data_IF_567669495848
#
_entry.id   IF_567669495848
#
_cell.length_a   1.000
_cell.length_b   1.000
_cell.length_c   1.000
_cell.angle_alpha   90.00
_cell.angle_beta   90.00
_cell.angle_gamma   90.00
#
_symmetry.space_group_name_H-M   'P 1'
#
loop_
_entity.id
_entity.type
_entity.pdbx_description
1 polymer ?
#
# COMPACT_ATOMS: atom_id res chain seq x y z
N UNK A 1 -55.81 -9.36 -32.46
CA UNK A 1 -55.82 -10.74 -32.81
C UNK A 1 -54.09 -11.03 -32.55
N UNK A 2 -53.48 -11.31 -30.76
CA UNK A 2 -52.06 -12.15 -30.38
C UNK A 2 -51.23 -11.69 -31.13
N UNK A 3 -50.23 -11.72 -30.44
CA UNK A 3 -49.63 -12.52 -28.96
C UNK A 3 -48.03 -11.73 -28.84
N UNK A 4 -47.34 -11.30 -27.71
CA UNK A 4 -46.31 -11.37 -26.75
C UNK A 4 -44.92 -11.51 -27.77
N UNK A 5 -43.98 -10.31 -27.39
CA UNK A 5 -42.57 -11.52 -26.74
C UNK A 5 -41.95 -10.43 -26.49
N UNK A 6 -41.19 -10.17 -25.25
CA UNK A 6 -40.42 -9.63 -24.89
C UNK A 6 -38.77 -10.27 -25.11
N UNK A 7 -37.70 -9.09 -24.79
CA UNK A 7 -36.92 -9.12 -24.55
C UNK A 7 -35.92 -7.79 -23.94
N UNK A 8 -36.10 -7.58 -22.82
CA UNK A 8 -35.67 -6.79 -22.03
C UNK A 8 -33.96 -7.03 -22.13
N UNK A 9 -32.85 -7.05 -22.61
CA UNK A 9 -31.53 -7.65 -22.30
C UNK A 9 -30.88 -6.24 -21.76
N UNK A 10 -30.75 -5.56 -20.46
CA UNK A 10 -29.78 -5.24 -19.82
C UNK A 10 -28.18 -5.35 -20.57
N UNK A 11 -27.86 -4.82 -21.16
CA UNK A 11 -25.89 -5.04 -21.40
C UNK A 11 -25.69 -4.13 -20.23
N UNK A 12 -25.66 -4.77 -19.15
CA UNK A 12 -23.81 -4.77 -18.14
C UNK A 12 -22.74 -4.62 -19.47
N UNK A 13 -22.53 -3.70 -19.69
CA UNK A 13 -20.87 -3.23 -20.30
C UNK A 13 -19.86 -3.26 -18.92
N UNK A 14 -19.07 -4.38 -18.81
CA UNK A 14 -18.42 -4.68 -18.22
C UNK A 14 -17.44 -4.18 -19.24
N UNK A 15 -16.67 -2.83 -19.03
CA UNK A 15 -15.52 -2.04 -20.00
C UNK A 15 -14.55 -3.27 -19.43
N UNK A 16 -13.65 -4.30 -19.93
CA UNK A 16 -12.89 -4.66 -20.34
C UNK A 16 -11.97 -3.59 -21.74
N UNK A 17 -10.69 -3.39 -20.65
CA UNK A 17 -10.06 -2.74 -21.32
C UNK A 17 -9.52 -3.89 -22.45
N UNK A 18 -9.11 -3.26 -23.94
CA UNK A 18 -8.91 -3.90 -25.14
C UNK A 18 -7.51 -4.52 -24.76
N UNK A 19 -6.93 -5.24 -25.66
CA UNK A 19 -5.17 -5.75 -25.01
C UNK A 19 -4.53 -5.13 -25.63
N UNK A 20 -5.02 -3.99 -26.61
CA UNK A 20 -3.83 -2.61 -27.00
C UNK A 20 -4.34 -1.60 -26.02
N UNK A 21 -5.15 -1.32 -25.39
CA UNK A 21 -5.09 -0.64 -24.38
C UNK A 21 -4.21 -1.08 -22.88
N UNK A 22 -4.69 -2.10 -22.63
CA UNK A 22 -3.67 -2.88 -21.67
C UNK A 22 -2.02 -2.72 -22.02
N UNK A 23 -1.79 -2.76 -23.44
CA UNK A 23 -0.71 -2.41 -24.24
C UNK A 23 0.23 -1.30 -23.91
N UNK A 24 -0.85 -0.67 -24.23
CA UNK A 24 -0.31 1.03 -24.46
C UNK A 24 -0.05 1.51 -22.88
N UNK A 25 -0.87 1.28 -21.83
CA UNK A 25 -1.01 1.36 -20.38
C UNK A 25 0.60 0.90 -20.08
N UNK A 26 0.85 -0.44 -20.36
CA UNK A 26 1.76 -1.36 -20.10
C UNK A 26 3.54 -0.19 -20.24
N UNK A 27 3.29 0.29 -21.64
CA UNK A 27 4.23 1.05 -22.04
C UNK A 27 4.10 2.51 -21.40
N UNK A 28 3.07 2.98 -20.87
CA UNK A 28 3.47 3.89 -20.47
C UNK A 28 3.79 4.04 -19.18
N UNK A 29 3.88 2.76 -18.73
CA UNK A 29 4.74 2.17 -17.00
C UNK A 29 5.72 1.36 -17.09
N UNK A 30 6.90 2.13 -18.11
CA UNK A 30 8.48 1.94 -17.64
C UNK A 30 8.88 2.76 -17.22
N UNK A 31 9.58 1.68 -16.19
CA UNK A 31 10.88 2.35 -15.01
C UNK A 31 11.69 2.20 -15.35
N UNK A 32 12.76 3.37 -15.56
CA UNK A 32 13.85 3.53 -15.84
C UNK A 32 14.60 3.15 -14.48
N UNK A 33 15.15 2.85 -13.75
CA UNK A 33 16.15 2.53 -12.75
C UNK A 33 17.80 2.37 -13.10
N UNK A 34 18.27 3.46 -12.30
CA UNK A 34 19.47 4.01 -12.92
C UNK A 34 20.34 3.10 -11.58
N UNK A 35 21.41 2.55 -11.65
CA UNK A 35 22.03 1.75 -10.98
C UNK A 35 23.29 2.16 -10.90
N UNK A 36 24.80 2.47 -9.89
CA UNK A 36 26.32 2.59 -9.64
C UNK A 36 26.89 1.25 -9.67
N UNK A 37 26.71 0.77 -10.40
CA UNK A 37 27.73 -0.93 -10.47
C UNK A 37 29.25 -0.44 -10.56
N UNK A 38 29.82 -0.46 -9.47
CA UNK A 38 31.75 -0.12 -9.11
C UNK A 38 31.92 -1.49 -9.74
N UNK A 39 33.28 -1.87 -10.56
CA UNK A 39 33.86 -2.28 -11.30
C UNK A 39 35.30 -2.12 -10.90
N UNK A 40 36.26 -2.80 -10.16
CA UNK A 40 37.16 -2.70 -9.28
C UNK A 40 38.13 -3.69 -10.34
N UNK A 41 39.00 -3.51 -10.84
CA UNK A 41 40.18 -3.55 -11.91
C UNK A 41 41.06 -4.24 -11.09
N UNK A 42 41.85 -5.12 -11.32
CA UNK A 42 42.75 -5.98 -10.91
C UNK A 42 44.14 -5.96 -11.74
N UNK A 43 45.56 -5.72 -11.16
CA UNK A 43 46.55 -6.26 -12.29
C UNK A 43 46.81 -8.27 -11.87
N UNK A 44 47.72 -8.40 -12.62
CA UNK A 44 48.26 -9.85 -12.56
C UNK A 44 48.66 -10.47 -11.42
N UNK A 45 48.91 -9.76 -9.86
CA UNK A 45 48.89 -10.19 -9.20
C UNK A 45 47.82 -10.09 -8.00
N UNK A 46 46.55 -9.85 -8.52
CA UNK A 46 45.32 -9.77 -7.87
C UNK A 46 45.31 -8.33 -6.79
N UNK A 47 46.06 -7.33 -7.10
CA UNK A 47 46.02 -5.89 -6.46
C UNK A 47 44.85 -5.40 -7.29
N UNK A 48 43.94 -4.63 -6.60
CA UNK A 48 43.35 -3.92 -7.62
C UNK A 48 43.90 -2.16 -7.76
N UNK A 49 44.15 -1.91 -8.83
CA UNK A 49 44.33 -0.92 -9.45
C UNK A 49 43.55 0.26 -9.91
N UNK A 50 42.25 0.28 -10.19
CA UNK A 50 41.25 0.99 -10.66
C UNK A 50 40.24 0.65 -10.06
N UNK A 51 39.08 1.66 -10.22
CA UNK A 51 38.12 1.39 -9.75
C UNK A 51 36.98 2.58 -10.81
N UNK A 52 35.83 1.50 -11.22
CA UNK A 52 35.24 2.29 -12.86
C UNK A 52 33.50 2.07 -12.06
N UNK A 53 33.15 3.35 -12.04
CA UNK A 53 31.42 3.55 -11.75
C UNK A 53 30.96 3.26 -13.29
N UNK A 54 30.20 2.71 -13.54
CA UNK A 54 29.18 2.24 -14.25
C UNK A 54 27.88 2.59 -14.10
N UNK A 55 27.64 3.63 -14.57
CA UNK A 55 25.81 4.25 -14.59
C UNK A 55 24.86 3.44 -15.63
N UNK A 56 24.68 1.69 -15.42
CA UNK A 56 24.07 1.25 -15.87
C UNK A 56 22.27 1.55 -15.49
N UNK A 57 22.12 2.08 -17.08
CA UNK A 57 20.18 2.69 -16.92
C UNK A 57 19.45 1.50 -17.11
N UNK A 58 18.78 0.88 -16.97
CA UNK A 58 17.89 -0.75 -17.03
C UNK A 58 16.14 0.13 -17.31
N UNK A 59 15.61 -0.13 -17.78
CA UNK A 59 14.22 -0.69 -18.42
C UNK A 59 13.63 -1.39 -17.44
N UNK A 60 13.09 -1.27 -16.80
CA UNK A 60 12.42 -2.33 -15.23
C UNK A 60 11.18 -2.21 -15.59
N UNK A 61 10.40 -3.31 -16.52
CA UNK A 61 9.07 -3.44 -16.84
C UNK A 61 8.37 -4.06 -15.11
N UNK A 62 7.51 -3.28 -14.63
CA UNK A 62 6.63 -4.01 -13.57
C UNK A 62 6.48 -5.14 -14.07
N UNK A 63 6.62 -6.30 -13.39
CA UNK A 63 6.49 -8.15 -13.80
C UNK A 63 5.06 -8.21 -14.34
N UNK A 64 5.61 -8.99 -15.64
CA UNK A 64 3.97 -8.84 -16.88
C UNK A 64 2.91 -9.60 -16.84
N UNK A 65 3.14 -10.17 -15.33
CA UNK A 65 1.82 -11.01 -14.22
C UNK A 65 1.95 -9.99 -13.07
N UNK A 66 0.79 -9.08 -13.42
CA UNK A 66 -0.10 -8.94 -12.38
C UNK A 66 -0.27 -10.20 -11.60
N UNK A 67 -0.06 -9.47 -10.07
CA UNK A 67 -0.19 -10.46 -9.01
C UNK A 67 -1.80 -11.12 -8.62
N UNK A 68 -2.16 -12.06 -8.39
CA UNK A 68 -3.18 -12.60 -8.66
C UNK A 68 -4.44 -11.72 -7.60
N UNK A 69 -5.35 -11.00 -8.14
CA UNK A 69 -5.99 -10.87 -6.88
C UNK A 69 -6.32 -11.79 -5.97
N UNK A 70 -6.33 -11.31 -4.48
CA UNK A 70 -6.91 -11.92 -3.42
C UNK A 70 -8.19 -12.17 -3.19
N UNK A 71 -8.83 -13.75 -3.49
CA UNK A 71 -10.10 -14.00 -3.66
C UNK A 71 -10.50 -14.74 -2.36
N UNK A 72 -9.59 -15.28 -1.63
CA UNK A 72 -10.28 -15.86 -0.38
C UNK A 72 -10.32 -14.66 0.86
N UNK A 73 -11.54 -14.83 1.33
CA UNK A 73 -11.85 -14.71 2.71
C UNK A 73 -11.08 -14.19 3.55
N UNK A 74 -10.78 -13.42 4.41
CA UNK A 74 -9.91 -13.16 5.20
C UNK A 74 -10.20 -14.08 6.47
N UNK A 75 -9.49 -14.80 7.25
CA UNK A 75 -10.29 -15.60 8.80
C UNK A 75 -9.80 -14.86 10.02
N UNK A 76 -8.05 -14.41 10.18
CA UNK A 76 -8.24 -14.09 11.44
C UNK A 76 -7.27 -12.95 10.44
N UNK A 77 -6.58 -12.20 11.90
CA UNK A 77 -5.89 -10.88 11.77
C UNK A 77 -5.30 -10.59 10.64
N UNK A 78 -3.89 -12.07 10.60
CA UNK A 78 -2.94 -12.03 9.58
C UNK A 78 -3.40 -11.79 8.10
N UNK A 79 -4.18 -12.68 7.88
CA UNK A 79 -5.14 -13.02 6.45
C UNK A 79 -6.23 -11.70 6.01
N UNK A 80 -6.11 -10.87 7.15
CA UNK A 80 -7.23 -9.80 7.29
C UNK A 80 -6.01 -8.25 6.92
N UNK A 81 -5.17 -8.37 7.61
CA UNK A 81 -4.43 -7.10 7.11
C UNK A 81 -3.62 -7.53 5.67
N UNK A 82 -2.96 -8.70 5.35
CA UNK A 82 -2.93 -8.76 4.02
C UNK A 82 -3.54 -8.99 3.07
N UNK A 83 -4.78 -9.25 2.89
CA UNK A 83 -5.82 -8.68 2.10
C UNK A 83 -6.12 -7.58 1.97
N UNK A 84 -6.18 -6.63 3.06
CA UNK A 84 -7.02 -5.10 2.77
C UNK A 84 -5.86 -4.65 2.29
N UNK A 85 -4.36 -4.70 2.48
CA UNK A 85 -3.49 -4.23 1.50
C UNK A 85 -3.27 -4.65 -0.21
N UNK A 86 -3.37 -5.83 0.09
CA UNK A 86 -3.14 -6.82 -1.03
C UNK A 86 -3.70 -6.45 -2.72
N UNK A 87 -5.03 -6.39 -2.22
CA UNK A 87 -6.07 -6.07 -2.92
C UNK A 87 -6.29 -4.45 -3.72
N UNK A 88 -5.38 -3.75 -3.02
CA UNK A 88 -5.38 -2.17 -3.24
C UNK A 88 -4.27 -2.44 -4.00
N UNK A 89 -3.20 -2.68 -3.81
CA UNK A 89 -1.91 -3.27 -4.36
C UNK A 89 -1.96 -3.75 -5.74
N UNK A 90 -3.43 -4.84 -6.04
CA UNK A 90 -3.26 -5.32 -7.27
C UNK A 90 -4.02 -4.32 -8.03
N UNK A 91 -4.58 -3.60 -7.59
CA UNK A 91 -5.31 -2.34 -8.45
C UNK A 91 -4.31 -1.14 -8.41
N UNK A 92 -3.04 -1.08 -8.28
CA UNK A 92 -1.96 -0.33 -8.83
C UNK A 92 -0.72 -0.68 -9.33
N UNK A 93 -0.91 -2.40 -9.88
CA UNK A 93 0.13 -3.04 -10.64
C UNK A 93 1.20 -3.14 -9.76
N UNK A 94 1.57 -3.21 -8.24
CA UNK A 94 2.79 -3.55 -7.96
C UNK A 94 2.30 -4.42 -7.07
N UNK A 95 3.96 -5.54 -6.14
CA UNK A 95 3.78 -6.69 -5.92
C UNK A 95 3.22 -7.01 -4.61
N UNK A 96 2.54 -7.87 -4.31
CA UNK A 96 2.09 -8.26 -3.06
C UNK A 96 3.00 -7.96 -1.88
N UNK A 97 2.43 -7.57 -0.59
CA UNK A 97 3.29 -7.40 0.80
C UNK A 97 2.98 -8.91 0.94
N UNK A 98 4.09 -9.71 1.98
CA UNK A 98 4.32 -10.19 3.01
C UNK A 98 4.18 -10.00 4.24
N UNK A 99 3.82 -10.90 4.72
CA UNK A 99 4.02 -10.55 6.86
C UNK A 99 5.21 -11.08 7.32
N UNK A 100 5.46 -9.59 7.97
CA UNK A 100 7.02 -9.86 8.46
C UNK A 100 6.90 -9.69 10.73
N UNK A 101 6.78 -10.80 10.75
CA UNK A 101 7.02 -10.84 12.59
C UNK A 101 7.63 -10.19 12.99
N UNK A 102 8.74 -9.78 12.85
CA UNK A 102 9.84 -8.28 13.27
C UNK A 102 8.91 -7.00 13.24
N UNK A 103 8.10 -6.81 12.24
CA UNK A 103 7.75 -5.38 12.38
C UNK A 103 6.42 -5.22 12.99
N UNK A 104 5.88 -6.44 13.01
CA UNK A 104 4.40 -6.78 13.86
C UNK A 104 5.14 -6.70 15.48
N UNK A 105 6.15 -7.00 16.12
CA UNK A 105 6.49 -6.33 17.42
C UNK A 105 6.98 -5.18 17.53
N UNK A 106 7.73 -3.77 16.60
CA UNK A 106 7.80 -3.13 16.95
C UNK A 106 6.14 -2.40 16.45
N UNK A 107 5.27 -2.90 15.79
CA UNK A 107 3.69 -2.15 15.82
C UNK A 107 2.86 -2.30 17.14
N UNK A 108 3.13 -3.58 17.85
CA UNK A 108 2.65 -3.98 19.02
C UNK A 108 3.30 -3.28 19.91
N UNK A 109 4.60 -3.09 20.49
CA UNK A 109 4.91 -1.70 21.32
C UNK A 109 4.32 -0.56 21.33
N UNK A 110 4.53 0.07 19.83
CA UNK A 110 3.52 1.30 19.90
C UNK A 110 1.70 1.22 20.05
N UNK A 111 1.62 0.44 19.47
CA UNK A 111 -0.33 0.58 19.52
C UNK A 111 -0.53 -0.06 21.63
N UNK A 112 0.54 -0.93 21.88
CA UNK A 112 -0.03 -1.00 23.23
C UNK A 112 0.30 -0.10 24.25
N UNK A 113 1.20 1.20 23.48
CA UNK A 113 0.76 2.41 24.37
C UNK A 113 0.11 3.36 25.00
N UNK A 114 -1.29 2.97 23.84
CA UNK A 114 -2.60 3.64 23.39
C UNK A 114 -2.18 5.58 23.05
N UNK A 115 -0.93 5.59 22.93
CA UNK A 115 -0.80 7.29 22.96
C UNK A 115 -0.63 7.37 21.66
N UNK A 116 -1.25 7.91 21.26
CA UNK A 116 -1.73 8.48 19.65
C UNK A 116 -0.78 9.19 19.09
N UNK A 117 0.39 8.67 18.17
CA UNK A 117 1.37 9.28 17.58
C UNK A 117 2.30 7.92 16.67
N UNK A 118 3.13 8.35 15.58
CA UNK A 118 3.94 7.83 14.87
C UNK A 118 5.40 7.40 16.33
N UNK A 119 5.60 6.65 15.62
CA UNK A 119 7.06 5.89 16.28
C UNK A 119 7.84 5.10 15.73
N UNK A 120 8.69 5.31 14.86
CA UNK A 120 9.62 4.21 13.93
C UNK A 120 10.77 4.08 14.15
N UNK A 121 11.38 4.34 15.59
CA UNK A 121 12.58 3.55 15.94
C UNK A 121 12.53 2.58 17.08
N UNK A 122 11.31 1.85 17.21
CA UNK A 122 11.27 1.08 18.19
C UNK A 122 11.88 0.10 17.30
N UNK A 123 12.67 -1.28 18.16
CA UNK A 123 13.26 -2.38 17.94
C UNK A 123 14.22 -1.83 16.56
N UNK A 124 15.00 -0.84 16.77
CA UNK A 124 16.28 -0.93 15.50
C UNK A 124 15.42 0.17 14.73
N UNK A 125 14.38 0.53 14.43
CA UNK A 125 13.68 1.17 13.50
C UNK A 125 14.06 0.72 12.09
N UNK A 126 14.14 1.75 11.07
CA UNK A 126 14.49 1.48 9.36
C UNK A 126 12.85 0.98 8.45
N UNK A 127 11.79 0.90 9.17
CA UNK A 127 10.69 1.05 8.74
C UNK A 127 9.56 2.11 8.19
N UNK A 128 8.61 2.10 7.04
CA UNK A 128 7.55 3.01 7.33
C UNK A 128 6.46 3.03 8.36
N UNK A 129 5.75 3.69 8.61
CA UNK A 129 4.39 3.57 8.97
C UNK A 129 3.20 4.21 8.65
N UNK A 130 1.95 3.37 9.08
CA UNK A 130 0.63 3.99 8.73
C UNK A 130 -0.12 3.96 10.40
N UNK A 131 -0.61 4.49 10.74
CA UNK A 131 -1.62 4.72 11.89
C UNK A 131 -2.98 4.70 11.86
N UNK A 132 -4.01 4.28 12.55
CA UNK A 132 -5.39 4.52 12.73
C UNK A 132 -5.92 4.93 13.47
N UNK A 133 -6.70 5.10 14.16
CA UNK A 133 -7.61 5.25 15.36
C UNK A 133 -9.30 5.09 14.95
N UNK A 134 -10.18 4.38 15.64
CA UNK A 134 -11.48 4.41 15.42
C UNK A 134 -12.09 4.31 16.57
N UNK A 135 -12.79 5.55 17.05
CA UNK A 135 -13.37 5.61 18.44
C UNK A 135 -15.03 5.46 18.37
N UNK A 136 -15.35 4.50 19.29
CA UNK A 136 -16.77 4.19 19.31
C UNK A 136 -17.24 3.88 20.69
N UNK A 137 -18.41 4.41 21.21
CA UNK A 137 -18.97 3.98 22.69
C UNK A 137 -19.07 2.19 22.60
N UNK A 138 -19.33 1.64 21.55
CA UNK A 138 -19.03 0.15 21.59
C UNK A 138 -17.92 -0.31 20.22
N UNK A 139 -16.80 0.13 20.49
CA UNK A 139 -15.45 0.08 19.91
C UNK A 139 -15.06 -1.63 19.82
N UNK A 140 -15.53 -2.08 20.96
CA UNK A 140 -15.27 -3.32 21.40
C UNK A 140 -16.16 -4.40 20.85
N UNK A 141 -17.26 -4.10 19.86
CA UNK A 141 -18.00 -4.70 19.29
C UNK A 141 -17.07 -4.80 17.88
N UNK A 142 -16.93 -3.80 17.27
CA UNK A 142 -16.17 -4.25 15.70
C UNK A 142 -14.60 -5.31 15.68
N UNK A 143 -13.73 -5.21 16.72
CA UNK A 143 -13.27 -6.28 16.97
C UNK A 143 -11.81 -6.12 16.30
N UNK A 144 -10.46 -6.46 16.28
CA UNK A 144 -9.62 -6.16 15.80
C UNK A 144 -9.32 -6.38 14.12
N UNK A 145 -9.61 -7.23 13.91
CA UNK A 145 -10.04 -8.15 12.46
C UNK A 145 -10.62 -6.80 11.77
N UNK A 146 -11.60 -6.30 12.04
CA UNK A 146 -12.67 -5.56 11.25
C UNK A 146 -12.06 -4.07 11.39
N UNK A 147 -11.94 -3.95 12.35
CA UNK A 147 -10.92 -2.46 12.84
C UNK A 147 -9.27 -2.45 11.66
N UNK A 148 -8.67 -3.20 11.42
CA UNK A 148 -7.85 -3.48 10.66
C UNK A 148 -8.30 -3.43 9.07
N UNK A 149 -9.47 -4.17 8.83
CA UNK A 149 -10.10 -4.13 7.36
C UNK A 149 -10.32 -2.57 7.04
N UNK A 150 -11.06 -1.84 8.17
CA UNK A 150 -11.40 -0.32 7.84
C UNK A 150 -10.53 0.60 7.99
N UNK A 151 -8.88 0.45 8.97
CA UNK A 151 -7.89 1.01 8.63
C UNK A 151 -7.38 1.37 7.34
N UNK A 152 -7.36 0.00 6.67
CA UNK A 152 -6.55 -0.26 5.37
C UNK A 152 -7.50 0.35 3.99
N UNK A 153 -8.44 -0.33 3.96
CA UNK A 153 -8.94 -0.09 3.15
C UNK A 153 -10.19 1.28 3.35
N UNK A 154 -10.93 1.58 4.03
CA UNK A 154 -11.67 2.94 4.45
C UNK A 154 -10.65 4.25 4.62
N UNK A 155 -9.91 3.71 5.89
CA UNK A 155 -9.36 5.53 5.71
C UNK A 155 -7.76 5.51 4.93
N UNK A 156 -6.75 4.64 5.14
CA UNK A 156 -5.56 4.95 4.22
C UNK A 156 -5.94 5.14 2.59
N UNK A 157 -7.01 3.98 2.33
CA UNK A 157 -6.87 3.68 0.71
C UNK A 157 -8.23 4.49 0.21
N UNK A 158 -9.33 3.85 0.37
CA UNK A 158 -10.43 4.71 0.08
C UNK A 158 -10.64 6.40 0.16
N UNK A 159 -9.94 6.55 1.21
CA UNK A 159 -10.18 8.14 2.19
C UNK A 159 -9.22 9.33 1.41
N UNK A 160 -8.03 8.26 0.66
CA UNK A 160 -7.04 9.26 0.17
C UNK A 160 -6.61 9.49 -1.00
N UNK A 161 -6.85 7.78 -1.49
CA UNK A 161 -6.46 7.86 -3.09
C UNK A 161 -7.02 9.12 -3.92
N UNK A 162 -8.59 8.93 -3.62
CA UNK A 162 -9.34 10.67 -4.16
C UNK A 162 -8.45 12.10 -4.28
N UNK A 163 -7.32 11.95 -2.83
CA UNK A 163 -6.89 13.62 -2.68
C UNK A 163 -5.49 13.38 -3.63
N UNK A 164 -4.82 12.41 -3.78
CA UNK A 164 -4.00 12.30 -4.32
C UNK A 164 -4.14 12.38 -6.21
N UNK A 165 -3.71 13.63 -6.32
CA UNK A 165 -4.52 13.94 -7.48
C UNK A 165 -3.63 13.36 -8.30
N UNK A 166 -4.24 13.22 -9.83
CA UNK A 166 -3.98 12.60 -11.48
C UNK A 166 -2.77 13.53 -12.03
N UNK A 167 -2.08 14.62 -11.54
CA UNK A 167 -1.14 15.29 -11.71
C UNK A 167 0.54 15.26 -11.21
N UNK A 168 -0.32 14.13 -9.56
CA UNK A 168 1.39 13.90 -8.84
C UNK A 168 1.75 12.29 -9.65
N UNK A 169 0.74 11.11 -10.45
CA UNK A 169 1.11 10.33 -10.74
C UNK A 169 3.04 10.82 -12.09
N UNK A 170 3.70 10.00 -11.96
CA UNK A 170 4.91 10.22 -12.52
C UNK A 170 5.69 11.18 -12.03
N UNK A 171 5.05 12.01 -10.92
CA UNK A 171 5.65 12.73 -10.25
C UNK A 171 6.81 12.56 -9.12
N UNK A 172 8.24 12.66 -9.40
CA UNK A 172 9.09 12.31 -8.10
C UNK A 172 8.67 13.21 -7.14
N UNK A 173 8.27 14.25 -7.08
CA UNK A 173 7.50 14.97 -5.85
C UNK A 173 6.40 15.67 -6.15
N UNK A 174 5.70 15.22 -5.39
CA UNK A 174 4.19 15.66 -5.73
C UNK A 174 4.14 16.87 -4.71
N UNK A 175 3.14 17.69 -4.72
CA UNK A 175 2.60 18.37 -2.97
C UNK A 175 2.60 18.43 -1.82
N UNK A 176 3.75 18.35 -1.26
CA UNK A 176 4.39 17.56 0.03
C UNK A 176 3.24 18.49 0.97
N UNK A 177 3.08 19.76 0.65
CA UNK A 177 2.17 20.16 1.89
C UNK A 177 0.34 19.66 2.12
N UNK A 178 0.50 18.67 1.18
CA UNK A 178 -0.96 17.86 1.24
C UNK A 178 -0.46 16.69 1.96
N UNK A 179 0.62 16.33 2.02
CA UNK A 179 0.89 14.83 2.40
C UNK A 179 0.30 13.73 3.60
N UNK A 180 -0.41 14.91 4.37
CA UNK A 180 -1.22 13.83 5.57
C UNK A 180 -2.32 13.95 4.98
N UNK A 181 -3.00 14.19 3.65
CA UNK A 181 -3.86 13.70 3.13
C UNK A 181 -4.12 12.54 2.43
N UNK A 182 -3.13 12.01 1.70
CA UNK A 182 -2.36 10.77 1.06
C UNK A 182 -1.39 9.94 1.50
N UNK A 183 -0.43 10.50 2.42
CA UNK A 183 0.92 9.94 2.72
C UNK A 183 0.16 8.30 2.87
N UNK A 184 -0.67 8.03 3.45
CA UNK A 184 -1.03 6.62 3.89
C UNK A 184 -1.13 5.76 2.76
N UNK A 185 -2.13 6.27 2.05
CA UNK A 185 -2.40 5.75 0.96
C UNK A 185 -0.99 5.16 -0.28
N UNK A 186 -0.15 6.39 -0.08
CA UNK A 186 0.91 6.40 -0.59
C UNK A 186 2.30 5.02 -0.24
N UNK A 187 2.39 5.02 0.92
CA UNK A 187 2.85 4.00 1.75
C UNK A 187 2.19 2.30 1.25
N UNK A 188 0.75 2.25 1.39
CA UNK A 188 0.12 1.33 0.88
C UNK A 188 0.39 0.85 -0.27
N UNK A 189 0.56 1.55 -1.87
CA UNK A 189 0.93 1.49 -2.88
C UNK A 189 2.14 1.53 -3.26
N UNK A 190 3.12 1.57 -2.17
CA UNK A 190 4.62 2.04 -2.52
C UNK A 190 5.46 0.43 -3.25
N UNK A 191 5.87 0.52 -4.40
CA UNK A 191 6.51 -0.44 -5.29
C UNK A 191 7.72 -1.12 -4.65
N UNK A 192 8.52 0.02 -3.93
CA UNK A 192 9.68 -0.71 -3.34
C UNK A 192 9.35 -1.63 -1.64
N UNK A 193 7.94 -1.24 -1.46
CA UNK A 193 7.45 -2.00 -0.11
C UNK A 193 7.17 -3.66 -0.40
N UNK A 194 7.76 -4.46 0.50
CA UNK A 194 7.87 -5.62 0.14
C UNK A 194 7.06 -6.64 1.49
N UNK A 195 6.71 -6.04 2.38
CA UNK A 195 6.98 -6.18 3.58
C UNK A 195 5.77 -5.35 4.58
N UNK A 196 4.52 -6.17 5.49
CA UNK A 196 3.85 -5.26 6.59
C UNK A 196 3.88 -6.05 7.67
N UNK A 197 4.03 -5.29 8.57
CA UNK A 197 3.56 -6.07 10.17
C UNK A 197 2.77 -4.75 10.84
N UNK A 198 1.69 -5.49 11.10
CA UNK A 198 0.46 -4.21 11.68
C UNK A 198 -0.04 -5.37 13.01
N UNK A 199 -0.40 -4.42 14.18
CA UNK A 199 -1.18 -4.51 15.54
C UNK A 199 -1.65 -3.36 15.56
N UNK A 200 -3.34 -4.24 15.99
CA UNK A 200 -4.65 -3.11 16.52
C UNK A 200 -4.84 -3.74 18.34
N UNK A 201 -4.82 -2.23 18.54
CA UNK A 201 -5.07 -2.23 20.46
C UNK A 201 -6.18 -1.54 21.26
N UNK A 202 -7.13 -2.14 21.51
CA UNK A 202 -8.01 -1.64 22.27
C UNK A 202 -7.97 -0.49 23.50
N UNK A 203 -7.79 0.80 23.08
CA UNK A 203 -7.67 1.50 24.02
C UNK A 203 -8.75 2.07 25.16
N UNK A 204 -8.91 2.73 26.07
CA UNK A 204 -9.84 3.01 26.75
C UNK A 204 -9.97 4.32 26.26
N UNK A 205 -11.19 4.79 27.38
CA UNK A 205 -11.31 6.10 27.22
C UNK A 205 -10.61 7.07 27.93
N UNK A 206 -10.40 8.04 27.51
CA UNK A 206 -9.00 9.50 28.23
C UNK A 206 -7.58 8.66 27.66
N UNK A 207 -7.63 7.52 26.66
CA UNK A 207 -5.76 7.45 26.08
C UNK A 207 -5.95 8.01 24.81
N UNK A 208 -6.86 7.95 24.15
CA UNK A 208 -6.76 8.50 22.51
C UNK A 208 -7.92 9.58 22.73
N UNK A 209 -9.15 9.43 22.15
CA UNK A 209 -10.26 9.93 22.53
C UNK A 209 -10.87 10.38 24.45
N UNK A 210 -11.05 12.12 24.69
CA UNK A 210 -11.55 12.12 25.49
C UNK A 210 -12.52 11.05 26.57
N UNK A 211 -13.70 10.63 25.74
CA UNK A 211 -15.16 10.68 26.02
C UNK A 211 -15.36 8.87 25.55
N UNK A 212 -14.34 8.10 24.72
CA UNK A 212 -14.96 6.71 24.15
C UNK A 212 -13.47 6.18 24.16
N UNK A 213 -13.72 4.10 24.44
CA UNK A 213 -13.01 3.61 24.07
C UNK A 213 -12.76 3.58 22.50
N UNK A 214 -11.39 3.54 22.01
CA UNK A 214 -11.21 3.60 20.36
C UNK A 214 -10.05 2.04 20.25
N UNK A 215 -10.04 1.49 19.09
CA UNK A 215 -9.05 0.57 18.28
C UNK A 215 -7.87 1.66 17.67
N UNK A 216 -6.41 1.43 18.28
CA UNK A 216 -5.47 2.08 17.57
C UNK A 216 -4.85 1.10 16.92
N UNK A 217 -4.79 1.24 15.46
CA UNK A 217 -3.67 0.41 14.05
C UNK A 217 -2.90 0.79 14.06
N UNK A 218 -1.63 0.36 14.27
CA UNK A 218 -0.10 0.40 13.49
C UNK A 218 0.39 -0.54 12.48
N UNK A 219 0.40 -0.23 11.71
CA UNK A 219 1.49 -0.99 10.46
C UNK A 219 2.24 -0.54 10.17
N UNK A 220 3.76 -1.54 10.28
CA UNK A 220 4.86 -0.67 9.28
C UNK A 220 5.28 -1.46 8.28
N UNK A 221 6.01 -1.01 7.53
CA UNK A 221 6.60 -1.49 6.44
C UNK A 221 7.84 -1.41 6.00
N UNK A 222 8.55 -2.32 5.32
CA UNK A 222 9.92 -2.60 4.95
C UNK A 222 9.74 -3.02 3.42
N UNK A 223 10.72 -2.63 2.74
CA UNK A 223 11.48 -1.46 3.12
C UNK A 223 10.21 0.09 3.31
N UNK A 224 10.76 1.32 3.66
CA UNK A 224 9.58 2.19 3.94
C UNK A 224 9.47 2.82 2.87
N UNK A 225 8.43 3.27 2.53
CA UNK A 225 7.96 4.22 1.68
C UNK A 225 7.67 5.47 1.59
N UNK A 226 7.06 6.54 0.87
CA UNK A 226 7.09 7.91 1.10
C UNK A 226 8.52 8.45 1.07
N UNK A 227 9.62 8.17 0.21
CA UNK A 227 10.62 8.60 0.12
C UNK A 227 11.01 10.38 -0.91
N UNK A 228 11.21 10.73 -0.61
CA UNK A 228 11.15 12.35 -1.40
C UNK A 228 12.31 11.60 -2.65
N UNK A 229 11.54 12.47 -3.49
CA UNK A 229 12.28 12.38 -4.92
C UNK A 229 12.01 10.71 -5.37
N UNK A 230 10.91 9.94 -4.92
CA UNK A 230 11.00 8.45 -5.15
C UNK A 230 9.33 8.55 -5.69
N UNK A 231 8.49 9.41 -5.31
CA UNK A 231 7.30 9.15 -5.44
C UNK A 231 6.49 8.50 -7.27
N UNK A 232 6.91 9.42 -8.20
CA UNK A 232 6.92 8.84 -9.62
C UNK A 232 7.13 7.60 -10.05
N UNK A 233 8.39 6.61 -9.27
CA UNK A 233 8.71 5.19 -9.43
C UNK A 233 7.91 4.55 -8.60
N UNK A 234 7.15 4.91 -7.54
CA UNK A 234 6.56 4.18 -7.07
C UNK A 234 5.47 3.90 -6.61
N UNK A 235 4.75 5.39 -7.03
CA UNK A 235 3.19 5.39 -6.38
C UNK A 235 2.58 4.94 -8.08
N UNK A 236 1.77 4.41 -8.35
CA UNK A 236 1.17 4.16 -9.89
C UNK A 236 -0.42 4.80 -10.10
N UNK A 237 -0.73 5.14 -11.04
CA UNK A 237 -2.24 5.23 -11.50
C UNK A 237 -2.70 3.70 -10.71
N UNK A 238 -4.32 3.95 -10.23
CA UNK A 238 -5.36 2.69 -10.75
C UNK A 238 -5.79 2.12 -11.47
N UNK A 239 -5.74 0.73 -11.99
CA UNK A 239 -6.45 0.28 -12.82
C UNK A 239 -7.68 -0.14 -12.77
N UNK A 240 -8.56 1.17 -12.08
CA UNK A 240 -10.19 1.28 -11.79
C UNK A 240 -11.11 -0.58 -11.60
N UNK A 241 -10.42 -1.15 -11.02
CA UNK A 241 -10.93 -2.25 -10.45
C UNK A 241 -12.24 -1.82 -9.52
N UNK A 242 -13.51 -2.40 -9.11
CA UNK A 242 -14.53 -2.02 -8.52
C UNK A 242 -14.20 -1.88 -6.98
N UNK A 243 -14.16 -0.31 -6.37
CA UNK A 243 -14.07 -0.33 -5.02
C UNK A 243 -14.63 -1.40 -3.99
N UNK A 244 -13.44 -1.76 -3.15
CA UNK A 244 -13.51 -2.58 -2.00
C UNK A 244 -14.18 -1.69 -0.86
N UNK A 245 -15.28 -1.91 0.19
CA UNK A 245 -15.53 -1.35 0.98
C UNK A 245 -15.84 -2.40 2.14
N UNK A 246 -15.38 -1.75 3.26
CA UNK A 246 -15.60 -2.60 4.65
C UNK A 246 -16.95 -1.77 5.08
N UNK A 247 -18.09 -2.34 5.31
CA UNK A 247 -19.31 -2.02 5.68
C UNK A 247 -18.98 -2.01 7.86
N UNK A 248 -18.84 -1.14 8.35
CA UNK A 248 -18.96 -0.47 9.44
C UNK A 248 -20.30 -1.34 10.31
N UNK A 249 -19.95 -1.57 11.51
CA UNK A 249 -21.49 -2.35 12.01
C UNK A 249 -22.48 -1.00 12.60
#
# INVERSE_FOLDING_TARGET
MRLQFALAMLFALMVTASPITDFLNRLKRQIIQTYDVTEVIYNSNGKPVATTILHVTTTVYPSTTLAPVPTATPTDYVSTALYHHNIHRTNHSVPLLEWDTKLVASAQVLAATCKWGHSMNINGGGYGQNIAAYGSTNAKALGANKEMAVAATNMWYNGEQPTYLPSYYGKNNPDLTTFEDWGHFTQMVWLGTNSVGCATQLCQPMDIWPSMPAWYTVCNYAPPGNMGGQYGVNVFPPLRHPSVNVINA
#
